data_IF_263944333651
#
_entry.id   IF_263944333651
#
_cell.length_a   1.000
_cell.length_b   1.000
_cell.length_c   1.000
_cell.angle_alpha   90.00
_cell.angle_beta   90.00
_cell.angle_gamma   90.00
#
_symmetry.space_group_name_H-M   'P 1'
#
loop_
_entity.id
_entity.type
_entity.pdbx_description
1 polymer ?
#
# COMPACT_ATOMS: atom_id res chain seq x y z
N UNK A 1 8.41 18.19 -0.63
CA UNK A 1 7.46 19.13 -1.61
C UNK A 1 9.19 20.53 -2.07
N UNK A 2 9.64 21.24 -1.16
CA UNK A 2 10.52 21.93 -1.08
C UNK A 2 11.50 21.51 -2.01
N UNK A 3 12.25 20.44 -1.50
CA UNK A 3 13.79 19.78 -1.87
C UNK A 3 14.05 18.64 -2.92
N UNK A 4 12.18 17.88 -3.10
CA UNK A 4 12.54 17.06 -3.89
C UNK A 4 12.65 17.39 -5.28
N UNK A 5 13.36 16.39 -6.06
CA UNK A 5 13.36 17.12 -7.94
C UNK A 5 12.11 15.49 -8.32
N UNK A 6 11.77 14.81 -7.89
CA UNK A 6 10.49 14.16 -8.13
C UNK A 6 9.28 14.85 -8.12
N UNK A 7 8.63 14.91 -9.55
CA UNK A 7 7.83 15.36 -9.64
C UNK A 7 5.96 14.74 -9.39
N UNK A 8 6.29 13.17 -8.65
CA UNK A 8 5.21 12.34 -8.30
C UNK A 8 5.47 12.51 -6.62
N UNK A 9 6.46 12.65 -5.91
CA UNK A 9 6.11 12.68 -4.68
C UNK A 9 6.01 14.55 -4.44
N UNK A 10 6.34 15.20 -5.58
CA UNK A 10 5.91 16.92 -5.30
C UNK A 10 4.46 16.76 -5.00
N UNK A 11 3.76 16.21 -6.35
CA UNK A 11 2.50 16.93 -6.04
C UNK A 11 1.71 15.82 -4.90
N UNK A 12 2.27 14.79 -4.30
CA UNK A 12 1.31 13.91 -3.57
C UNK A 12 1.91 14.37 -1.99
N UNK A 13 3.20 15.30 -2.17
CA UNK A 13 3.46 15.93 -0.68
C UNK A 13 2.79 17.47 -0.89
N UNK A 14 1.89 18.00 -2.10
CA UNK A 14 1.36 19.14 -1.96
C UNK A 14 -0.23 18.79 -1.43
N UNK A 15 -1.00 17.68 -1.95
CA UNK A 15 -2.14 17.19 -1.58
C UNK A 15 -2.15 16.65 -0.06
N UNK A 16 -0.84 16.09 0.52
CA UNK A 16 -0.86 15.58 2.04
C UNK A 16 -1.14 16.82 2.79
N UNK A 17 -0.38 18.08 2.35
CA UNK A 17 -0.34 18.74 3.32
C UNK A 17 -1.63 19.97 3.70
N UNK A 18 -2.70 19.61 2.43
CA UNK A 18 -4.25 20.32 2.41
C UNK A 18 -4.81 19.56 3.10
N UNK A 19 -4.45 17.95 2.81
CA UNK A 19 -5.66 16.96 4.37
C UNK A 19 -5.36 17.05 5.37
N UNK A 20 -3.61 17.42 5.68
CA UNK A 20 -3.27 17.34 7.41
C UNK A 20 -3.95 18.62 7.74
N UNK A 21 -3.93 19.91 6.97
CA UNK A 21 -4.33 21.25 7.74
C UNK A 21 -6.14 20.46 8.00
N UNK A 22 -7.02 19.33 7.29
CA UNK A 22 -8.05 19.18 8.44
C UNK A 22 -8.22 17.73 9.18
N UNK A 23 -7.16 17.38 9.30
CA UNK A 23 -6.84 16.22 9.90
C UNK A 23 -6.71 14.79 9.62
N UNK A 24 -6.60 14.69 8.45
CA UNK A 24 -6.66 13.61 7.71
C UNK A 24 -4.76 13.67 7.33
N UNK A 25 -4.30 12.65 7.98
CA UNK A 25 -3.24 12.57 8.28
C UNK A 25 -2.06 11.49 7.58
N UNK A 26 -3.23 10.56 6.62
CA UNK A 26 -2.28 9.27 6.46
C UNK A 26 -1.79 9.30 5.43
N UNK A 27 -2.24 10.60 4.41
CA UNK A 27 -1.82 10.61 3.07
C UNK A 27 -0.05 11.15 3.71
N UNK A 28 0.40 11.50 4.29
CA UNK A 28 0.79 12.63 4.71
C UNK A 28 2.03 11.91 5.05
N UNK A 29 1.80 10.30 6.17
CA UNK A 29 2.12 9.78 7.09
C UNK A 29 2.72 8.55 5.95
N UNK A 30 2.13 7.84 5.14
CA UNK A 30 2.13 6.72 4.70
C UNK A 30 2.55 6.87 3.20
N UNK A 31 2.02 7.95 2.45
CA UNK A 31 2.36 8.72 1.43
C UNK A 31 3.88 9.24 1.12
N UNK A 32 4.40 9.80 2.21
CA UNK A 32 4.93 11.06 2.11
C UNK A 32 6.45 10.52 3.24
N UNK A 33 6.16 10.85 4.27
CA UNK A 33 7.09 10.84 5.35
C UNK A 33 8.05 9.25 5.85
N UNK A 34 6.95 8.21 5.44
CA UNK A 34 6.86 6.94 6.46
C UNK A 34 7.70 6.06 5.07
N UNK A 35 7.87 6.11 3.83
CA UNK A 35 8.59 5.77 2.91
C UNK A 35 10.05 6.26 3.30
N UNK A 36 10.26 7.39 2.97
CA UNK A 36 11.55 8.13 3.15
C UNK A 36 12.25 8.50 5.02
N UNK A 37 12.01 7.44 5.53
CA UNK A 37 12.21 7.16 7.06
C UNK A 37 12.80 8.51 7.48
N UNK A 38 13.39 8.91 7.18
CA UNK A 38 14.31 10.53 7.87
C UNK A 38 13.11 11.21 8.38
N UNK A 39 12.43 11.73 7.10
CA UNK A 39 11.45 12.75 7.49
C UNK A 39 10.58 12.36 8.81
N UNK A 40 10.10 11.30 8.19
CA UNK A 40 9.07 10.34 9.24
C UNK A 40 9.61 10.62 10.90
N UNK A 41 11.13 10.15 10.97
CA UNK A 41 11.84 10.43 12.19
C UNK A 41 12.03 11.98 12.57
N UNK A 42 11.94 12.76 11.62
CA UNK A 42 12.44 14.33 12.00
C UNK A 42 10.67 14.89 12.19
N UNK A 43 9.90 14.15 12.08
CA UNK A 43 8.71 14.49 12.07
C UNK A 43 8.37 14.23 13.82
N UNK A 44 8.61 12.74 14.10
CA UNK A 44 8.45 12.44 15.51
C UNK A 44 9.17 13.01 16.28
N UNK A 45 10.49 13.39 16.20
CA UNK A 45 11.30 13.92 16.71
C UNK A 45 10.61 15.81 17.06
N UNK A 46 10.38 16.51 16.36
CA UNK A 46 9.86 17.21 16.40
C UNK A 46 8.64 17.51 17.04
N UNK A 47 7.33 16.82 16.41
CA UNK A 47 6.15 16.06 17.53
C UNK A 47 6.83 16.34 18.96
N UNK A 48 7.96 15.47 19.54
CA UNK A 48 7.92 15.63 21.05
C UNK A 48 8.57 16.76 21.30
N UNK A 49 9.29 17.71 20.87
CA UNK A 49 9.63 18.68 21.14
C UNK A 49 8.53 20.00 21.61
N UNK A 50 7.41 19.74 20.61
CA UNK A 50 6.25 20.69 20.34
C UNK A 50 5.33 20.65 21.99
N UNK A 51 5.45 18.88 21.50
CA UNK A 51 4.68 18.41 22.84
C UNK A 51 5.17 18.43 24.52
N UNK A 52 6.20 19.04 24.45
CA UNK A 52 7.16 19.33 25.73
C UNK A 52 6.54 20.51 25.94
N UNK A 53 6.90 21.50 25.06
CA UNK A 53 6.54 22.52 24.79
C UNK A 53 5.09 22.94 25.75
N UNK A 54 4.14 22.31 24.67
CA UNK A 54 2.73 22.30 25.54
C UNK A 54 2.23 21.82 26.36
N UNK A 55 2.89 20.56 27.25
CA UNK A 55 2.84 20.20 28.45
C UNK A 55 3.36 20.79 29.37
N UNK A 56 4.64 21.72 28.97
CA UNK A 56 4.87 22.55 30.03
C UNK A 56 4.56 23.78 30.19
N UNK A 57 3.44 24.52 29.35
CA UNK A 57 2.41 25.54 29.76
C UNK A 57 1.03 24.72 30.19
N UNK A 58 0.83 23.51 30.37
CA UNK A 58 -0.06 23.06 30.97
C UNK A 58 -1.72 23.36 30.14
N UNK A 59 -1.22 22.85 28.95
CA UNK A 59 -2.18 23.58 27.98
C UNK A 59 -3.13 21.99 28.22
N UNK A 60 -4.46 22.20 27.94
CA UNK A 60 -5.62 21.94 28.22
C UNK A 60 -6.33 21.79 27.06
N UNK A 61 -7.55 20.86 26.73
CA UNK A 61 -8.32 21.03 25.56
C UNK A 61 -9.58 21.07 26.21
N UNK A 62 -10.60 21.76 25.97
CA UNK A 62 -11.48 22.45 26.66
C UNK A 62 -12.58 22.03 25.80
N UNK A 63 -12.93 21.65 24.46
CA UNK A 63 -14.03 20.96 23.97
C UNK A 63 -13.67 20.01 23.39
N UNK A 64 -14.49 19.16 22.65
CA UNK A 64 -14.52 18.31 22.29
C UNK A 64 -14.30 18.19 20.57
N UNK A 65 -13.44 17.63 19.14
CA UNK A 65 -13.38 17.74 17.93
C UNK A 65 -12.13 17.61 17.56
N UNK A 66 -12.47 17.14 16.20
CA UNK A 66 -11.07 16.64 15.16
C UNK A 66 -10.27 17.53 15.28
N UNK A 67 -8.74 16.79 15.30
CA UNK A 67 -7.47 17.25 15.91
C UNK A 67 -7.47 17.36 14.19
N UNK A 68 -7.17 18.93 14.05
CA UNK A 68 -6.96 19.97 12.98
C UNK A 68 -6.56 21.53 13.12
N UNK A 69 -6.15 21.73 12.38
CA UNK A 69 -6.12 23.61 12.33
C UNK A 69 -7.34 24.39 13.34
N UNK A 70 -8.19 23.48 13.66
CA UNK A 70 -8.96 24.12 14.47
C UNK A 70 -9.26 23.92 16.05
N UNK A 71 -8.32 22.93 16.24
CA UNK A 71 -8.03 22.48 17.61
C UNK A 71 -7.09 23.72 18.36
N UNK A 72 -6.55 24.88 17.89
CA UNK A 72 -6.47 25.83 18.74
C UNK A 72 -8.02 27.17 19.29
N UNK A 73 -9.00 26.56 18.24
CA UNK A 73 -10.10 27.41 19.13
C UNK A 73 -10.17 26.28 20.41
N UNK A 74 -10.26 25.39 20.17
CA UNK A 74 -11.18 24.40 21.41
C UNK A 74 -9.96 24.10 22.74
N UNK A 75 -8.31 25.12 22.53
CA UNK A 75 -7.54 25.17 23.96
C UNK A 75 -8.06 26.69 24.75
N UNK A 76 -9.01 27.39 23.87
CA UNK A 76 -8.94 28.23 24.21
C UNK A 76 -10.03 28.34 25.81
N UNK A 77 -9.42 28.77 26.73
CA UNK A 77 -10.16 28.89 28.10
C UNK A 77 -10.91 29.74 28.25
N UNK A 78 -12.41 29.16 29.12
CA UNK A 78 -13.47 30.41 29.14
C UNK A 78 -13.11 31.88 30.19
N UNK A 79 -11.81 31.84 30.34
CA UNK A 79 -11.26 33.34 30.63
C UNK A 79 -10.44 33.88 29.58
N UNK A 80 -10.46 33.75 28.46
CA UNK A 80 -10.06 34.21 26.86
C UNK A 80 -8.50 33.21 27.02
N UNK A 81 -7.53 34.01 25.87
CA UNK A 81 -6.79 33.65 25.21
C UNK A 81 -5.51 34.33 26.57
N UNK A 82 -4.36 33.07 26.57
CA UNK A 82 -3.93 33.31 27.67
C UNK A 82 -2.49 32.68 27.42
N UNK A 83 -1.75 32.39 28.32
CA UNK A 83 0.14 31.93 28.53
C UNK A 83 -0.13 30.32 27.87
N UNK A 84 -1.29 29.73 28.16
CA UNK A 84 -1.48 28.33 27.80
C UNK A 84 -1.62 28.04 26.60
N UNK A 85 -2.73 29.33 26.03
CA UNK A 85 -2.82 29.29 24.51
C UNK A 85 -1.67 29.49 23.77
N UNK A 86 -0.86 30.45 24.42
CA UNK A 86 0.42 31.11 23.35
C UNK A 86 1.35 29.58 24.15
N UNK A 87 1.34 28.98 24.43
CA UNK A 87 2.38 27.44 24.75
C UNK A 87 2.09 26.71 23.85
N UNK A 88 0.70 26.75 23.48
CA UNK A 88 -0.13 25.64 22.11
C UNK A 88 0.51 25.94 21.04
N UNK A 89 0.19 27.54 20.54
CA UNK A 89 0.80 27.99 19.14
C UNK A 89 2.27 27.94 19.42
N UNK A 90 3.23 28.07 20.31
CA UNK A 90 4.80 27.81 20.28
C UNK A 90 4.99 26.39 20.24
N UNK A 91 4.13 25.85 20.85
CA UNK A 91 4.75 24.19 20.79
C UNK A 91 4.44 23.37 19.22
N UNK A 92 3.38 23.81 18.73
CA UNK A 92 2.67 23.63 17.55
C UNK A 92 3.78 24.11 16.31
N UNK A 93 4.51 25.24 16.64
CA UNK A 93 5.30 26.13 15.91
C UNK A 93 6.63 25.61 15.89
N UNK A 94 7.28 24.97 17.13
CA UNK A 94 8.33 24.61 17.20
C UNK A 94 8.68 23.02 16.34
N UNK A 95 7.58 22.51 16.78
CA UNK A 95 7.17 21.13 16.26
C UNK A 95 7.73 21.44 14.73
N UNK A 96 6.78 22.47 14.31
CA UNK A 96 6.58 22.49 12.46
C UNK A 96 7.96 22.98 11.79
N UNK A 97 8.05 23.89 12.61
CA UNK A 97 9.74 24.92 12.23
C UNK A 97 11.02 23.33 12.48
N UNK A 98 10.85 22.74 13.67
CA UNK A 98 12.18 21.76 13.63
C UNK A 98 11.99 21.00 12.26
N UNK A 99 10.65 20.16 12.11
CA UNK A 99 10.38 19.10 11.41
C UNK A 99 10.79 19.75 10.06
N UNK A 100 10.10 20.64 9.84
CA UNK A 100 10.48 21.29 8.32
C UNK A 100 11.83 21.22 7.77
N UNK A 101 12.71 22.52 8.90
CA UNK A 101 14.06 22.55 8.93
C UNK A 101 15.10 21.48 8.50
N UNK A 102 14.62 20.21 9.62
CA UNK A 102 15.36 19.12 9.87
C UNK A 102 15.39 18.08 8.59
N UNK A 103 13.94 18.00 8.40
CA UNK A 103 13.70 17.18 6.99
C UNK A 103 14.21 18.11 5.72
N UNK A 104 14.11 19.59 5.70
CA UNK A 104 15.07 20.01 4.75
C UNK A 104 16.15 20.43 4.20
N UNK A 105 17.00 20.25 5.36
CA UNK A 105 18.83 19.74 5.68
C UNK A 105 19.40 18.25 5.87
N UNK A 106 18.16 17.38 6.39
CA UNK A 106 19.03 16.64 6.55
C UNK A 106 18.03 15.40 5.78
N UNK A 107 16.76 15.55 5.54
CA UNK A 107 15.69 14.56 5.53
C UNK A 107 15.55 14.03 3.89
N UNK A 108 16.42 14.25 3.39
CA UNK A 108 16.77 13.84 1.64
C UNK A 108 17.93 13.52 1.86
N UNK A 109 18.30 12.14 1.88
CA UNK A 109 19.65 12.02 1.37
C UNK A 109 20.10 12.26 -0.08
N UNK A 110 20.78 13.00 -0.70
CA UNK A 110 21.33 11.96 -1.72
C UNK A 110 21.35 10.57 -1.94
N UNK A 111 21.11 9.79 -3.11
CA UNK A 111 21.23 8.55 -2.90
C UNK A 111 22.37 8.60 -2.11
N UNK A 112 23.06 7.35 -1.41
CA UNK A 112 23.72 6.84 -1.35
C UNK A 112 24.33 5.78 -2.39
N UNK A 113 25.56 5.98 -3.39
CA UNK A 113 25.47 4.86 -4.47
C UNK A 113 26.04 3.80 -3.67
N UNK A 114 24.41 2.80 -3.37
CA UNK A 114 25.03 1.17 -3.66
C UNK A 114 25.79 1.12 -4.96
N UNK A 115 26.82 0.17 -3.86
CA UNK A 115 27.55 -1.12 -5.34
C UNK A 115 26.86 -1.02 -6.24
N UNK A 116 27.03 -0.49 -7.97
CA UNK A 116 26.33 -1.06 -8.20
C UNK A 116 25.86 -2.43 -8.80
N UNK A 117 24.44 -2.77 -8.22
CA UNK A 117 24.17 -3.90 -9.27
C UNK A 117 23.57 -2.87 -10.42
N UNK A 118 24.01 -4.33 -11.03
CA UNK A 118 24.31 -3.39 -12.63
C UNK A 118 22.89 -2.43 -12.87
N UNK A 119 23.68 -1.26 -13.15
CA UNK A 119 22.21 -0.40 -14.16
C UNK A 119 21.26 -1.13 -15.04
N UNK A 120 20.19 -1.35 -14.95
CA UNK A 120 18.83 -1.39 -16.10
C UNK A 120 19.67 -0.34 -17.21
N UNK A 121 20.20 -1.49 -18.50
CA UNK A 121 20.38 -0.65 -19.68
C UNK A 121 19.33 0.36 -19.50
N UNK A 122 19.33 1.66 -20.54
CA UNK A 122 18.61 2.68 -20.47
C UNK A 122 17.45 2.20 -21.89
N UNK A 123 16.14 1.32 -20.66
CA UNK A 123 14.94 1.24 -21.60
C UNK A 123 15.19 2.06 -22.69
N UNK A 124 14.87 1.50 -23.50
CA UNK A 124 14.41 2.76 -24.90
C UNK A 124 13.08 3.60 -24.55
N UNK A 125 13.11 4.43 -24.66
CA UNK A 125 11.65 5.70 -24.17
C UNK A 125 10.71 5.41 -24.65
N UNK A 126 10.21 4.65 -23.55
CA UNK A 126 8.76 3.30 -23.79
C UNK A 126 7.66 4.00 -24.50
N UNK A 127 7.85 3.49 -25.56
CA UNK A 127 6.72 3.93 -26.37
C UNK A 127 5.64 3.64 -25.48
N UNK A 128 4.20 4.67 -25.92
CA UNK A 128 3.19 4.89 -25.11
C UNK A 128 2.41 3.52 -25.29
N UNK A 129 2.12 2.60 -25.51
CA UNK A 129 1.78 1.14 -26.17
C UNK A 129 2.28 0.24 -25.72
N UNK A 130 3.35 -0.22 -25.00
CA UNK A 130 3.53 -1.36 -23.74
C UNK A 130 1.86 -1.84 -23.03
N UNK A 131 1.50 -2.96 -23.55
CA UNK A 131 0.48 -3.57 -22.79
C UNK A 131 1.69 -4.79 -21.82
N UNK A 132 1.68 -4.94 -20.56
CA UNK A 132 2.24 -6.13 -19.87
C UNK A 132 0.49 -6.62 -19.75
N UNK A 133 0.43 -8.41 -20.25
CA UNK A 133 -0.65 -8.96 -19.88
C UNK A 133 -0.26 -9.94 -18.57
N UNK A 134 -1.02 -10.25 -17.60
CA UNK A 134 -1.39 -11.37 -16.50
C UNK A 134 -2.23 -12.27 -17.22
N UNK A 135 -2.19 -13.38 -17.06
CA UNK A 135 -3.02 -14.74 -17.20
C UNK A 135 -3.92 -15.29 -16.01
N UNK A 136 -4.39 -15.97 -15.86
CA UNK A 136 -5.32 -16.16 -14.64
C UNK A 136 -4.75 -17.58 -13.98
N UNK A 137 -4.35 -17.05 -12.93
CA UNK A 137 -3.38 -18.27 -12.26
C UNK A 137 -4.72 -19.43 -11.37
N UNK A 138 -6.07 -19.12 -12.03
CA UNK A 138 -6.36 -20.42 -11.78
C UNK A 138 -7.96 -20.41 -12.31
N UNK A 139 -8.49 -21.70 -12.79
CA UNK A 139 -9.93 -22.03 -13.60
C UNK A 139 -10.51 -21.26 -12.72
N UNK A 140 -11.73 -20.50 -13.15
CA UNK A 140 -12.93 -20.21 -12.45
C UNK A 140 -13.97 -19.07 -12.71
N UNK A 141 -14.69 -18.79 -12.14
CA UNK A 141 -15.58 -17.75 -12.12
C UNK A 141 -15.05 -16.45 -11.80
N UNK A 142 -15.11 -15.58 -12.80
CA UNK A 142 -14.76 -14.33 -12.77
C UNK A 142 -15.99 -13.31 -11.67
N UNK A 143 -15.05 -12.80 -10.64
CA UNK A 143 -15.96 -12.09 -9.61
C UNK A 143 -15.57 -10.52 -10.06
N UNK A 144 -16.44 -9.45 -10.10
CA UNK A 144 -16.10 -7.74 -10.07
C UNK A 144 -14.81 -7.72 -8.69
N UNK A 145 -14.24 -7.26 -8.70
CA UNK A 145 -13.60 -6.90 -6.76
C UNK A 145 -14.90 -6.17 -6.17
N UNK A 146 -15.72 -5.60 -6.39
CA UNK A 146 -16.19 -4.88 -5.80
C UNK A 146 -17.51 -5.65 -5.03
N UNK A 147 -17.60 -6.81 -5.50
CA UNK A 147 -18.99 -7.71 -5.24
C UNK A 147 -18.16 -8.78 -4.04
N UNK A 148 -16.81 -8.50 -4.17
CA UNK A 148 -16.48 -9.30 -3.17
C UNK A 148 -16.97 -9.34 -1.72
N UNK A 149 -16.95 -10.19 -1.07
CA UNK A 149 -17.47 -10.41 0.75
C UNK A 149 -16.47 -10.08 1.59
N UNK A 150 -15.58 -8.90 1.22
CA UNK A 150 -14.79 -8.31 1.53
C UNK A 150 -14.13 -6.97 1.95
N UNK A 151 -14.66 -5.68 2.81
CA UNK A 151 -14.67 -4.37 2.51
C UNK A 151 -13.10 -4.22 1.85
N UNK A 152 -11.97 -5.11 2.53
CA UNK A 152 -10.73 -4.60 2.15
C UNK A 152 -10.15 -4.47 0.61
N UNK A 153 -10.59 -5.48 -0.08
CA UNK A 153 -10.90 -5.70 -1.31
C UNK A 153 -11.53 -5.31 -2.10
N UNK A 154 -12.95 -5.01 -1.97
CA UNK A 154 -13.92 -4.25 -2.36
C UNK A 154 -13.94 -2.97 -2.55
N UNK A 155 -12.91 -2.60 -1.49
CA UNK A 155 -12.63 -1.15 -1.82
C UNK A 155 -11.41 -0.54 -3.15
N UNK A 156 -10.84 -1.58 -3.05
CA UNK A 156 -9.41 -1.69 -3.95
C UNK A 156 -8.35 -0.28 -3.13
N UNK A 157 -8.21 -0.76 -1.76
CA UNK A 157 -7.29 0.22 -1.40
C UNK A 157 -5.94 -0.73 -1.20
N UNK A 158 -6.12 -2.13 -1.72
CA UNK A 158 -5.30 -3.03 -2.21
C UNK A 158 -4.41 -3.16 -3.55
N UNK A 159 -5.24 -2.23 -4.31
CA UNK A 159 -5.00 -2.54 -5.83
C UNK A 159 -5.76 -2.93 -6.21
N UNK A 160 -6.17 -2.74 -8.33
CA UNK A 160 -6.65 -2.86 -9.07
C UNK A 160 -6.70 -4.29 -9.57
N UNK A 161 -8.00 -5.26 -9.96
CA UNK A 161 -7.77 -6.18 -9.94
C UNK A 161 -9.02 -7.13 -10.23
N UNK A 162 -8.96 -8.47 -10.27
CA UNK A 162 -10.91 -9.08 -10.24
C UNK A 162 -10.71 -10.43 -8.74
N UNK A 163 -11.52 -10.86 -8.54
CA UNK A 163 -11.72 -11.89 -7.84
C UNK A 163 -11.98 -13.32 -8.80
N UNK A 164 -11.27 -14.39 -8.58
CA UNK A 164 -12.02 -15.48 -9.14
C UNK A 164 -12.61 -16.64 -8.13
N UNK A 165 -14.11 -17.22 -8.17
CA UNK A 165 -14.17 -18.30 -7.71
C UNK A 165 -13.85 -19.56 -8.49
N UNK A 166 -12.74 -20.24 -7.99
CA UNK A 166 -11.95 -21.73 -8.29
C UNK A 166 -12.94 -22.65 -8.41
N UNK A 167 -12.36 -23.51 -9.46
CA UNK A 167 -13.48 -24.27 -10.00
C UNK A 167 -12.53 -25.78 -9.54
N UNK A 168 -10.84 -25.28 -9.49
CA UNK A 168 -10.22 -26.30 -9.09
C UNK A 168 -8.87 -25.56 -7.66
N UNK A 169 -8.70 -26.65 -7.29
CA UNK A 169 -7.92 -26.48 -5.61
C UNK A 169 -6.22 -26.20 -6.03
N UNK A 170 -5.89 -25.36 -7.26
CA UNK A 170 -4.37 -25.33 -7.44
C UNK A 170 -4.36 -23.47 -8.12
N UNK A 171 -3.33 -23.03 -7.87
CA UNK A 171 -2.55 -22.06 -8.05
C UNK A 171 -1.12 -21.98 -9.06
N UNK A 172 -1.78 -21.07 -10.31
CA UNK A 172 -0.56 -21.55 -10.93
C UNK A 172 0.48 -19.93 -11.49
N UNK A 173 1.60 -19.88 -11.80
CA UNK A 173 1.86 -18.47 -11.71
C UNK A 173 1.50 -17.72 -12.83
N UNK A 174 0.56 -16.42 -13.20
CA UNK A 174 -0.08 -15.64 -13.70
C UNK A 174 1.19 -15.05 -14.69
N UNK A 175 2.49 -15.03 -14.42
CA UNK A 175 3.49 -13.83 -15.26
C UNK A 175 5.14 -14.71 -15.03
N UNK A 176 5.58 -14.37 -15.30
CA UNK A 176 7.31 -14.72 -15.45
C UNK A 176 7.77 -13.42 -14.26
N UNK A 177 8.41 -14.26 -13.51
CA UNK A 177 8.57 -12.76 -12.15
C UNK A 177 9.47 -13.57 -10.95
N UNK A 178 9.63 -13.18 -9.74
CA UNK A 178 9.86 -13.73 -8.46
C UNK A 178 9.22 -13.42 -7.51
N UNK A 179 9.00 -14.80 -6.59
CA UNK A 179 8.31 -14.46 -5.63
C UNK A 179 8.71 -13.72 -4.61
N UNK A 180 8.37 -12.68 -4.31
CA UNK A 180 8.81 -11.23 -3.65
C UNK A 180 8.18 -11.60 -2.23
N UNK A 181 6.91 -12.77 -1.60
CA UNK A 181 6.24 -13.09 -0.46
C UNK A 181 5.82 -14.49 -0.59
N UNK A 182 5.77 -15.14 0.16
CA UNK A 182 5.03 -16.32 0.70
C UNK A 182 4.13 -16.38 1.96
N UNK A 183 3.17 -16.02 2.39
CA UNK A 183 2.95 -15.95 3.61
C UNK A 183 2.78 -17.24 4.39
N UNK A 184 3.03 -16.91 5.65
CA UNK A 184 3.38 -18.07 6.59
C UNK A 184 2.41 -19.10 6.77
N UNK A 185 1.28 -18.74 6.57
CA UNK A 185 -0.20 -19.56 6.37
C UNK A 185 -0.54 -19.98 5.26
N UNK A 186 0.54 -19.77 3.51
CA UNK A 186 -0.02 -20.25 2.60
C UNK A 186 -0.59 -19.94 1.84
N UNK A 187 -1.37 -19.25 2.12
CA UNK A 187 -2.89 -18.75 1.29
C UNK A 187 -2.85 -17.89 0.66
N UNK A 188 -1.95 -17.23 0.75
CA UNK A 188 -1.36 -15.64 -0.24
C UNK A 188 0.41 -15.76 -0.64
N UNK A 189 0.31 -15.23 -1.88
CA UNK A 189 1.99 -15.38 -2.59
C UNK A 189 2.07 -13.52 -3.35
N UNK A 190 3.06 -13.13 -2.91
CA UNK A 190 2.67 -11.83 -3.87
C UNK A 190 4.05 -12.43 -4.76
N UNK A 191 3.89 -12.05 -6.03
CA UNK A 191 4.93 -12.31 -7.15
C UNK A 191 5.29 -10.98 -7.64
N UNK A 192 6.46 -10.37 -7.90
CA UNK A 192 6.98 -9.45 -9.01
C UNK A 192 7.43 -9.80 -9.82
N UNK A 193 6.71 -9.38 -11.30
CA UNK A 193 7.04 -9.62 -12.75
C UNK A 193 8.16 -9.09 -13.08
N UNK A 194 8.42 -9.95 -14.25
CA UNK A 194 9.95 -9.27 -14.60
C UNK A 194 10.11 -8.41 -15.47
N UNK A 195 8.29 -7.98 -15.95
CA UNK A 195 8.06 -6.79 -16.27
C UNK A 195 7.65 -5.62 -15.04
N UNK A 196 8.03 -5.78 -14.08
CA UNK A 196 7.37 -4.89 -12.67
C UNK A 196 6.22 -4.86 -12.43
N UNK A 197 5.54 -5.66 -12.54
CA UNK A 197 4.32 -5.85 -12.23
C UNK A 197 4.27 -6.38 -10.63
N UNK A 198 3.54 -6.06 -9.65
CA UNK A 198 3.49 -7.00 -8.25
C UNK A 198 1.99 -7.74 -8.41
N UNK A 199 1.80 -8.57 -8.52
CA UNK A 199 0.83 -9.14 -8.61
C UNK A 199 0.82 -10.08 -7.07
N UNK A 200 -0.63 -10.14 -6.03
CA UNK A 200 -0.86 -10.67 -4.98
C UNK A 200 -2.04 -11.11 -5.45
N UNK A 201 -1.81 -12.71 -5.12
CA UNK A 201 -3.04 -13.64 -5.10
C UNK A 201 -3.09 -14.09 -4.06
N UNK A 202 -4.51 -13.98 -3.16
CA UNK A 202 -4.86 -14.45 -2.66
C UNK A 202 -6.06 -15.11 -2.10
N UNK A 203 -5.78 -16.72 -1.91
CA UNK A 203 -6.63 -17.87 -2.12
C UNK A 203 -7.88 -17.60 -0.88
N UNK A 204 -8.92 -17.26 -1.30
CA UNK A 204 -10.10 -17.53 -0.48
C UNK A 204 -10.01 -16.00 0.52
N UNK A 205 -11.16 -15.77 1.15
CA UNK A 205 -11.57 -14.81 1.97
C UNK A 205 -11.44 -15.54 3.79
N UNK A 206 -10.29 -14.54 4.92
CA UNK A 206 -10.57 -14.90 5.69
C UNK A 206 -9.79 -16.66 6.00
N UNK A 207 -9.31 -16.92 5.12
CA UNK A 207 -8.16 -17.80 5.29
C UNK A 207 -6.93 -18.36 6.01
N UNK A 208 -6.26 -16.80 6.30
CA UNK A 208 -5.02 -16.94 7.56
C UNK A 208 -5.90 -17.59 8.85
N UNK A 209 -7.27 -17.35 9.00
CA UNK A 209 -7.98 -18.04 10.10
C UNK A 209 -7.23 -19.42 10.58
N UNK A 210 -7.31 -20.49 9.60
CA UNK A 210 -6.63 -21.59 9.18
C UNK A 210 -5.28 -21.75 9.41
N UNK A 211 -4.96 -21.10 9.76
CA UNK A 211 -3.51 -21.60 10.18
C UNK A 211 -2.37 -22.24 9.23
N UNK A 212 -2.85 -21.92 8.04
CA UNK A 212 -2.12 -22.92 6.76
C UNK A 212 -2.36 -24.27 6.40
N UNK A 213 -3.52 -24.92 7.45
CA UNK A 213 -4.37 -25.96 7.28
C UNK A 213 -4.79 -26.06 5.97
N UNK A 214 -4.36 -27.38 5.20
CA UNK A 214 -5.75 -27.33 3.69
C UNK A 214 -5.16 -26.44 3.04
N UNK A 215 -3.66 -25.72 3.19
CA UNK A 215 -2.36 -25.64 1.76
C UNK A 215 -1.22 -25.82 1.58
N UNK A 216 -1.05 -26.66 0.48
CA UNK A 216 0.09 -27.32 -0.21
C UNK A 216 1.26 -26.43 -0.84
N UNK A 217 2.06 -25.47 -0.63
CA UNK A 217 2.78 -24.41 -1.39
C UNK A 217 4.42 -25.45 -1.81
N UNK A 218 4.48 -25.05 -2.62
CA UNK A 218 5.36 -25.74 -3.79
C UNK A 218 6.77 -25.05 -4.49
N UNK A 219 6.19 -23.52 -4.11
CA UNK A 219 7.49 -22.52 -4.21
C UNK A 219 8.09 -21.61 -2.79
N UNK A 220 9.02 -21.48 -2.42
CA UNK A 220 9.39 -20.53 -1.21
C UNK A 220 9.46 -19.00 -1.87
N UNK A 221 9.98 -17.98 -0.93
CA UNK A 221 9.86 -16.80 -1.02
C UNK A 221 11.29 -16.80 -1.81
N UNK A 222 11.72 -15.90 -2.94
CA UNK A 222 12.83 -15.26 -3.62
C UNK A 222 13.03 -16.29 -4.72
N UNK A 223 12.28 -17.48 -5.05
CA UNK A 223 12.06 -18.33 -6.19
C UNK A 223 11.50 -17.60 -7.38
N UNK A 224 12.21 -17.65 -8.56
CA UNK A 224 12.04 -17.56 -9.77
C UNK A 224 11.03 -18.69 -10.31
N UNK A 225 10.11 -17.57 -10.85
CA UNK A 225 8.69 -18.99 -11.56
C UNK A 225 8.47 -18.35 -12.97
N UNK A 226 8.07 -19.31 -13.53
CA UNK A 226 7.58 -18.65 -14.95
C UNK A 226 6.54 -19.34 -14.90
N UNK A 227 5.69 -18.30 -16.01
CA UNK A 227 4.09 -18.44 -16.18
C UNK A 227 3.70 -20.08 -16.30
N UNK A 228 2.76 -20.73 -15.49
CA UNK A 228 2.33 -21.11 -15.58
C UNK A 228 2.61 -22.40 -14.40
N UNK A 229 3.77 -21.80 -14.05
CA UNK A 229 4.44 -23.06 -13.09
C UNK A 229 3.20 -23.14 -11.30
N UNK A 230 3.56 -24.36 -10.78
CA UNK A 230 2.82 -24.96 -9.89
C UNK A 230 3.25 -24.20 -8.82
N UNK A 231 2.14 -23.53 -8.00
CA UNK A 231 2.58 -22.68 -6.86
C UNK A 231 1.95 -23.37 -5.62
N UNK A 232 0.77 -23.31 -5.45
CA UNK A 232 -0.19 -23.49 -4.15
C UNK A 232 -0.97 -24.41 -4.81
N UNK A 233 -1.62 -25.74 -3.74
CA UNK A 233 -2.24 -26.12 -3.90
C UNK A 233 -3.25 -26.13 -2.66
N UNK A 234 -4.53 -26.25 -2.79
CA UNK A 234 -5.60 -25.72 -1.80
C UNK A 234 -6.72 -27.21 -2.11
N UNK A 235 -7.33 -27.33 -0.54
CA UNK A 235 -8.40 -28.43 -0.70
C UNK A 235 -10.09 -27.56 -0.87
N UNK A 236 -10.16 -27.12 -1.84
CA UNK A 236 -11.41 -26.25 -1.38
C UNK A 236 -12.69 -26.65 -0.51
N UNK A 237 -12.89 -28.14 -0.76
CA UNK A 237 -13.87 -28.99 -0.20
C UNK A 237 -14.02 -28.83 1.59
N UNK A 238 -12.89 -29.42 2.20
CA UNK A 238 -12.11 -28.78 3.17
C UNK A 238 -12.56 -27.70 3.89
N UNK A 239 -12.12 -26.57 2.97
CA UNK A 239 -11.68 -25.03 3.29
C UNK A 239 -13.31 -24.67 3.49
N UNK A 240 -14.30 -24.89 2.38
CA UNK A 240 -15.60 -24.46 2.62
C UNK A 240 -16.59 -25.27 3.72
N UNK A 241 -16.05 -26.51 4.20
CA UNK A 241 -16.85 -27.28 5.28
C UNK A 241 -16.49 -26.53 6.88
N UNK A 242 -14.85 -25.85 6.51
CA UNK A 242 -14.38 -25.10 7.84
C UNK A 242 -15.27 -23.25 7.88
N UNK A 243 -16.13 -23.26 6.87
CA UNK A 243 -16.68 -21.89 6.81
C UNK A 243 -16.12 -21.01 6.01
N UNK A 244 -15.17 -21.30 5.38
CA UNK A 244 -14.63 -20.10 4.37
C UNK A 244 -14.97 -20.02 3.07
N UNK A 245 -15.02 -18.62 2.53
CA UNK A 245 -15.03 -18.57 1.36
C UNK A 245 -13.51 -18.75 0.74
N UNK A 246 -14.12 -19.61 -0.39
CA UNK A 246 -12.71 -19.97 -1.38
C UNK A 246 -12.57 -19.06 -2.94
N UNK A 247 -13.26 -17.66 -2.83
CA UNK A 247 -13.53 -16.67 -3.65
C UNK A 247 -11.50 -16.26 -3.45
N UNK A 248 -11.27 -15.66 -4.66
CA UNK A 248 -9.55 -15.49 -4.74
C UNK A 248 -9.03 -14.62 -5.48
N UNK A 249 -9.06 -12.96 -4.39
CA UNK A 249 -8.65 -11.98 -5.69
C UNK A 249 -7.30 -12.18 -6.06
N UNK A 250 -7.33 -11.59 -7.22
CA UNK A 250 -6.00 -11.00 -7.98
C UNK A 250 -5.73 -10.13 -8.16
N UNK A 251 -4.34 -9.54 -7.57
CA UNK A 251 -4.98 -8.14 -7.46
C UNK A 251 -3.15 -7.57 -8.05
N UNK A 252 -3.46 -6.36 -8.52
CA UNK A 252 -1.88 -5.79 -9.33
C UNK A 252 -2.06 -4.38 -7.93
N UNK A 253 -0.86 -4.54 -7.24
CA UNK A 253 -0.65 -4.18 -5.71
C UNK A 253 0.11 -2.57 -6.38
N UNK A 254 0.63 -2.53 -7.10
CA UNK A 254 1.46 -1.76 -8.01
C UNK A 254 0.15 -0.33 -8.94
N UNK A 255 -0.52 -0.81 -8.69
CA UNK A 255 -1.63 -0.50 -10.10
C UNK A 255 -1.59 1.37 -10.52
N UNK A 256 -1.20 1.73 -9.23
CA UNK A 256 -1.16 3.30 -9.20
C UNK A 256 0.43 3.73 -10.32
N UNK A 257 1.08 2.55 -10.97
CA UNK A 257 2.33 2.87 -11.90
C UNK A 257 1.81 2.91 -12.97
N UNK A 258 0.80 2.30 -13.25
CA UNK A 258 -0.02 2.14 -14.89
C UNK A 258 -1.04 2.90 -14.73
N UNK A 259 -1.43 3.46 -16.29
CA UNK A 259 -2.75 4.14 -16.55
C UNK A 259 -3.58 3.35 -16.24
N UNK A 260 -3.89 2.23 -16.53
CA UNK A 260 -4.97 1.61 -16.58
C UNK A 260 -5.09 -0.06 -15.96
N UNK A 261 -6.13 -0.56 -15.36
CA UNK A 261 -5.62 -2.00 -15.24
C UNK A 261 -7.09 -2.45 -15.86
N UNK A 262 -6.92 -3.26 -16.91
CA UNK A 262 -8.21 -3.43 -17.74
C UNK A 262 -9.08 -5.25 -17.54
N UNK A 263 -9.76 -5.33 -16.98
CA UNK A 263 -9.90 -7.06 -17.46
C UNK A 263 -10.19 -7.08 -18.74
N UNK A 264 -9.49 -8.64 -19.26
CA UNK A 264 -9.55 -8.93 -20.68
C UNK A 264 -10.16 -10.03 -20.77
N UNK A 265 -10.08 -11.17 -19.40
CA UNK A 265 -11.01 -12.40 -19.49
C UNK A 265 -12.39 -12.54 -19.47
N UNK A 266 -12.78 -13.56 -20.95
CA UNK A 266 -14.35 -13.84 -20.67
C UNK A 266 -14.87 -14.87 -19.45
N UNK A 267 -15.29 -15.03 -18.84
CA UNK A 267 -15.79 -15.72 -18.00
C UNK A 267 -17.07 -16.99 -17.76
N UNK A 268 -16.49 -18.31 -18.15
CA UNK A 268 -15.65 -18.49 -17.16
C UNK A 268 -13.72 -18.45 -17.80
N UNK A 269 -12.89 -18.51 -16.50
CA UNK A 269 -11.54 -18.17 -17.21
C UNK A 269 -11.08 -19.45 -16.83
N UNK A 270 -10.70 -19.98 -18.38
CA UNK A 270 -9.02 -21.21 -17.90
C UNK A 270 -8.17 -20.74 -17.44
N UNK A 271 -7.05 -21.28 -16.87
CA UNK A 271 -5.42 -21.30 -16.31
C UNK A 271 -5.09 -21.09 -17.16
N UNK A 272 -3.76 -19.68 -17.36
CA UNK A 272 -3.21 -19.29 -18.05
C UNK A 272 -3.66 -18.18 -19.44
N UNK A 273 -4.92 -18.60 -19.38
CA UNK A 273 -5.69 -17.30 -19.95
C UNK A 273 -5.77 -16.11 -20.00
N UNK A 274 -5.74 -14.80 -20.90
CA UNK A 274 -5.69 -13.96 -20.31
C UNK A 274 -6.54 -13.42 -19.40
N UNK A 275 -6.28 -12.78 -18.40
CA UNK A 275 -6.79 -12.03 -17.14
C UNK A 275 -7.29 -10.56 -17.03
N UNK A 276 -6.00 -10.17 -16.83
CA UNK A 276 -5.94 -8.76 -17.35
C UNK A 276 -4.80 -8.05 -18.11
N UNK A 277 -5.13 -7.16 -18.91
CA UNK A 277 -3.79 -5.85 -19.52
C UNK A 277 -3.56 -4.79 -18.61
N UNK A 278 -2.37 -4.36 -18.31
CA UNK A 278 -2.09 -3.13 -17.99
C UNK A 278 -1.30 -2.49 -19.11
N UNK A 279 -2.23 -1.22 -18.19
CA UNK A 279 -1.82 -0.41 -19.33
C UNK A 279 -0.45 0.36 -19.11
N UNK A 280 0.79 0.67 -19.32
CA UNK A 280 1.48 2.34 -19.53
C UNK A 280 1.59 3.03 -20.26
#
# INVERSE_FOLDING_TARGET
>A
MLRTRDAKLRVMAGSAVTAGIFGITEPAVYGVTLPNKRPFIFGCIGGALGGAVIGYFHTATYSFGLVSIFTFAQIIPAGGFDATVLGAIAGTLVSFVFAAIASYLFGIVPPAEQPAEAAPVPAPQASLNRKQQVTSPIAGDIIPLEQVQDATFASGLLGKGVAIMPHQGRVVAPVNGCVVSLFKTKHAIGIESDEGAEVLIHVGIDTVKLNGLHFTAHIKEGDRVKQGDLLIEFDQEAIRAAGFDTTTPIIISNSDDYVDVLTSGQSPVQEQAPLLTLLR
#
